data_IF_416479049808
#
_entry.id   IF_416479049808
#
_cell.length_a   1.000
_cell.length_b   1.000
_cell.length_c   1.000
_cell.angle_alpha   90.00
_cell.angle_beta   90.00
_cell.angle_gamma   90.00
#
_symmetry.space_group_name_H-M   'P 1'
#
loop_
_entity.id
_entity.type
_entity.pdbx_description
1 polymer ?
#
# COMPACT_ATOMS: atom_id res chain seq x y z
N UNK A 1 12.10 31.26 -32.87
CA UNK A 1 11.27 30.17 -31.91
C UNK A 1 11.41 28.39 -31.79
N UNK A 2 12.24 28.11 -31.24
CA UNK A 2 12.92 27.15 -30.81
C UNK A 2 11.54 26.13 -29.98
N UNK A 3 11.23 25.05 -31.51
CA UNK A 3 10.13 24.26 -30.80
C UNK A 3 11.23 22.83 -30.27
N UNK A 4 10.99 23.13 -28.52
CA UNK A 4 12.05 21.94 -28.35
C UNK A 4 10.69 20.65 -28.04
N UNK A 5 10.97 19.58 -29.26
CA UNK A 5 10.81 18.13 -29.06
C UNK A 5 10.87 17.67 -28.21
N UNK A 6 9.58 17.23 -27.28
CA UNK A 6 10.46 16.21 -26.64
C UNK A 6 10.59 14.68 -27.46
N UNK A 7 11.05 13.52 -26.33
CA UNK A 7 11.80 12.37 -27.14
C UNK A 7 9.88 11.69 -27.74
N UNK A 8 8.91 12.09 -26.62
CA UNK A 8 7.44 11.14 -26.78
C UNK A 8 7.08 11.87 -28.36
N UNK A 9 7.23 13.29 -28.59
CA UNK A 9 7.34 14.15 -29.33
C UNK A 9 7.39 13.48 -30.63
N UNK A 10 8.78 14.02 -30.64
CA UNK A 10 9.37 12.86 -32.28
C UNK A 10 9.01 11.54 -31.81
N UNK A 11 8.98 10.72 -31.58
CA UNK A 11 8.47 9.22 -31.90
C UNK A 11 7.23 9.33 -32.13
N UNK A 12 6.40 10.26 -31.46
CA UNK A 12 4.96 9.97 -32.05
C UNK A 12 4.72 11.10 -33.38
N UNK A 13 5.89 11.93 -33.92
CA UNK A 13 5.54 12.42 -35.24
C UNK A 13 6.54 11.66 -36.47
N UNK A 14 7.63 11.06 -36.12
CA UNK A 14 7.59 9.74 -36.39
C UNK A 14 6.78 8.89 -37.01
N UNK A 15 6.05 8.17 -35.81
CA UNK A 15 5.78 7.34 -36.13
C UNK A 15 4.54 7.39 -37.06
N UNK A 16 3.66 8.62 -36.80
CA UNK A 16 2.49 8.81 -37.56
C UNK A 16 2.65 9.25 -38.95
N UNK A 17 4.16 9.91 -39.10
CA UNK A 17 4.46 10.24 -40.68
C UNK A 17 5.21 8.44 -41.55
N UNK A 18 5.39 7.61 -40.60
CA UNK A 18 5.73 6.72 -41.85
C UNK A 18 4.28 5.54 -41.82
N UNK A 19 3.61 5.97 -40.44
CA UNK A 19 2.30 5.24 -40.91
C UNK A 19 1.34 5.71 -42.06
N UNK A 20 0.90 7.21 -42.54
CA UNK A 20 0.41 7.75 -43.48
C UNK A 20 1.21 7.42 -44.78
N UNK A 21 2.69 7.31 -44.46
CA UNK A 21 3.15 7.09 -46.08
C UNK A 21 3.31 5.68 -46.22
N UNK A 22 2.53 4.70 -45.60
CA UNK A 22 2.46 3.21 -45.56
C UNK A 22 0.86 3.24 -45.82
N UNK A 23 0.13 3.82 -46.00
CA UNK A 23 -1.04 3.84 -46.33
C UNK A 23 -2.47 3.14 -45.17
N UNK A 24 -1.49 2.71 -43.78
CA UNK A 24 -2.55 2.46 -42.97
C UNK A 24 -3.26 3.51 -42.45
N UNK A 25 -4.57 3.27 -42.35
CA UNK A 25 -6.13 4.14 -41.47
C UNK A 25 -5.80 4.06 -40.13
N UNK A 26 -5.38 5.25 -39.58
CA UNK A 26 -5.08 5.43 -38.30
C UNK A 26 -6.31 5.98 -37.82
N UNK A 27 -7.32 5.86 -38.56
CA UNK A 27 -8.73 6.31 -37.71
C UNK A 27 -9.60 5.37 -36.92
N UNK A 28 -9.24 3.72 -37.83
CA UNK A 28 -9.48 2.68 -36.79
C UNK A 28 -9.00 1.96 -36.09
N UNK A 29 -7.48 2.42 -35.86
CA UNK A 29 -6.57 2.22 -34.85
C UNK A 29 -7.27 2.95 -33.46
N UNK A 30 -7.46 4.45 -33.78
CA UNK A 30 -7.64 5.38 -32.84
C UNK A 30 -9.35 4.95 -32.05
N UNK A 31 -10.10 4.52 -33.04
CA UNK A 31 -11.06 3.72 -32.83
C UNK A 31 -11.11 2.89 -31.92
N UNK A 32 -10.42 1.65 -32.14
CA UNK A 32 -9.95 0.57 -31.26
C UNK A 32 -9.44 1.12 -29.73
N UNK A 33 -8.46 2.13 -30.55
CA UNK A 33 -7.60 2.80 -28.98
C UNK A 33 -8.75 3.47 -27.88
N UNK A 34 -9.63 4.07 -28.35
CA UNK A 34 -10.75 4.17 -27.60
C UNK A 34 -11.94 3.54 -26.62
N UNK A 35 -11.81 2.40 -26.94
CA UNK A 35 -12.52 1.25 -26.43
C UNK A 35 -11.71 0.17 -25.54
N UNK A 36 -10.01 0.38 -24.99
CA UNK A 36 -9.54 -0.17 -24.32
C UNK A 36 -10.18 0.08 -22.57
N UNK A 37 -10.07 -0.79 -21.96
CA UNK A 37 -10.69 -0.85 -20.74
C UNK A 37 -10.63 0.43 -19.11
N UNK A 38 -9.18 0.66 -19.66
CA UNK A 38 -8.72 1.75 -18.92
C UNK A 38 -9.73 3.41 -19.40
N UNK A 39 -10.11 3.38 -20.67
CA UNK A 39 -11.00 4.83 -20.97
C UNK A 39 -11.95 4.80 -20.32
N UNK A 40 -13.06 3.71 -19.52
CA UNK A 40 -14.16 4.16 -19.16
C UNK A 40 -13.89 3.67 -17.67
N UNK A 41 -12.23 3.77 -16.59
CA UNK A 41 -12.33 3.58 -15.71
C UNK A 41 -12.34 4.74 -14.44
N UNK A 42 -12.94 4.59 -13.45
CA UNK A 42 -12.63 5.40 -12.45
C UNK A 42 -11.44 5.65 -12.34
N UNK A 43 -10.47 6.97 -12.06
CA UNK A 43 -8.82 7.01 -11.75
C UNK A 43 -9.08 7.16 -10.40
N UNK A 44 -8.35 6.93 -9.64
CA UNK A 44 -7.92 7.11 -8.03
C UNK A 44 -6.15 6.80 -7.70
N UNK A 45 -5.91 8.31 -7.22
CA UNK A 45 -4.52 8.43 -7.25
C UNK A 45 -4.29 7.96 -5.19
N UNK A 46 -3.01 7.34 -5.28
CA UNK A 46 -2.89 6.50 -4.03
C UNK A 46 -1.05 6.58 -4.04
N UNK A 47 -0.88 5.93 -2.96
CA UNK A 47 0.72 5.38 -3.13
C UNK A 47 1.09 4.27 -3.31
N UNK A 48 2.57 3.99 -3.42
CA UNK A 48 2.85 2.29 -2.95
C UNK A 48 3.19 2.11 -2.19
N UNK A 49 2.91 0.93 -1.44
CA UNK A 49 2.67 0.23 -0.23
C UNK A 49 4.35 -0.05 -0.06
N UNK A 50 5.42 -0.26 -0.89
CA UNK A 50 6.32 -1.17 -0.64
C UNK A 50 7.50 -0.58 0.06
N UNK A 51 8.07 0.46 -0.46
CA UNK A 51 8.98 0.95 0.59
C UNK A 51 8.80 2.79 0.23
N UNK A 52 9.76 3.75 1.10
CA UNK A 52 9.95 4.81 1.82
C UNK A 52 9.70 5.29 0.65
N UNK A 53 10.02 5.18 -0.77
CA UNK A 53 10.22 6.08 -2.05
C UNK A 53 8.93 6.86 -1.71
N UNK A 54 7.71 5.77 -1.69
CA UNK A 54 6.57 6.75 -1.83
C UNK A 54 6.07 7.14 -3.10
N UNK A 55 6.41 6.38 -4.53
CA UNK A 55 6.05 6.17 -5.64
C UNK A 55 4.73 6.47 -6.08
N UNK A 56 3.83 7.45 -6.69
CA UNK A 56 2.45 7.43 -6.95
C UNK A 56 1.92 7.05 -7.59
N UNK A 57 1.10 6.31 -7.77
CA UNK A 57 0.61 5.68 -8.28
C UNK A 57 -1.30 5.64 -8.98
N UNK A 58 -1.70 5.75 -10.15
CA UNK A 58 -3.45 5.85 -10.81
C UNK A 58 -3.68 4.71 -10.47
N UNK A 59 -4.61 4.16 -9.47
CA UNK A 59 -5.43 3.17 -10.02
C UNK A 59 -6.96 3.23 -11.09
N UNK A 60 -6.88 1.92 -11.82
CA UNK A 60 -7.78 2.66 -12.49
C UNK A 60 -9.18 1.04 -12.06
N UNK A 61 -10.20 1.65 -11.42
CA UNK A 61 -11.22 0.60 -11.21
C UNK A 61 -12.30 0.82 -12.09
N UNK A 62 -13.07 -0.68 -12.59
CA UNK A 62 -14.27 -0.60 -13.23
C UNK A 62 -15.34 -1.17 -12.44
N UNK A 63 -16.43 -0.58 -12.34
CA UNK A 63 -17.60 -1.06 -12.07
C UNK A 63 -18.81 0.05 -11.15
N UNK A 64 -19.72 0.25 -10.78
CA UNK A 64 -20.32 1.38 -10.15
C UNK A 64 -21.31 0.49 -9.36
N UNK A 65 -21.51 1.03 -8.12
CA UNK A 65 -22.06 0.39 -6.53
C UNK A 65 -23.87 0.80 -6.84
N UNK A 66 -23.96 2.12 -7.71
CA UNK A 66 -25.15 2.54 -7.65
C UNK A 66 -25.85 1.85 -8.45
N UNK A 67 -25.19 0.71 -9.27
CA UNK A 67 -26.27 0.05 -10.32
C UNK A 67 -25.46 -1.54 -9.88
N UNK A 68 -25.24 -1.60 -8.63
CA UNK A 68 -24.70 -3.19 -8.10
C UNK A 68 -23.79 -3.90 -8.32
N UNK A 69 -22.73 -3.21 -9.53
CA UNK A 69 -21.55 -3.54 -10.09
C UNK A 69 -20.27 -3.33 -9.26
N UNK A 70 -19.67 -4.94 -8.82
CA UNK A 70 -18.73 -5.06 -7.53
C UNK A 70 -17.42 -4.43 -8.05
N UNK A 71 -16.88 -2.85 -7.58
CA UNK A 71 -15.82 -2.09 -8.42
C UNK A 71 -14.82 -3.18 -8.39
N UNK A 72 -14.04 -3.42 -9.47
CA UNK A 72 -12.46 -3.97 -9.53
C UNK A 72 -11.49 -3.17 -10.00
N UNK A 73 -10.33 -3.72 -9.82
CA UNK A 73 -9.18 -3.06 -10.01
C UNK A 73 -8.60 -3.60 -11.41
N UNK A 74 -8.85 -3.23 -12.16
CA UNK A 74 -8.08 -3.16 -13.02
C UNK A 74 -6.92 -2.94 -14.22
N UNK A 75 -6.45 -1.70 -13.67
CA UNK A 75 -4.97 -1.62 -13.91
C UNK A 75 -4.80 -0.63 -12.70
N UNK A 76 -2.83 -0.61 -12.42
CA UNK A 76 -2.62 0.43 -11.99
C UNK A 76 -1.20 0.63 -12.76
N UNK A 77 -0.83 1.83 -12.84
CA UNK A 77 -0.02 2.63 -13.40
C UNK A 77 0.75 3.76 -12.58
N UNK A 78 2.17 4.26 -12.86
CA UNK A 78 2.82 5.18 -11.58
C UNK A 78 2.11 6.57 -12.54
N UNK A 79 2.15 7.69 -11.42
CA UNK A 79 1.60 9.03 -11.94
C UNK A 79 2.56 9.20 -12.38
N UNK A 80 1.65 9.88 -13.97
CA UNK A 80 2.96 10.80 -14.29
C UNK A 80 3.53 12.59 -13.90
N UNK A 81 2.34 12.97 -12.85
CA UNK A 81 2.51 14.20 -12.75
C UNK A 81 2.93 14.36 -11.40
N UNK A 82 3.48 12.97 -10.66
CA UNK A 82 4.14 12.69 -9.66
C UNK A 82 5.63 13.74 -9.81
N UNK A 83 6.08 14.51 -8.57
CA UNK A 83 7.53 14.84 -8.74
C UNK A 83 8.46 14.11 -8.22
N UNK A 84 7.99 12.78 -7.65
CA UNK A 84 8.60 11.76 -7.28
C UNK A 84 9.20 10.91 -8.00
N UNK A 85 8.00 9.96 -8.86
CA UNK A 85 8.35 9.12 -9.91
C UNK A 85 7.83 9.29 -11.35
N UNK A 86 7.67 10.24 -11.35
CA UNK A 86 7.08 11.08 -12.91
C UNK A 86 6.74 9.78 -14.09
N UNK A 87 5.54 8.94 -13.20
CA UNK A 87 4.98 7.81 -14.16
C UNK A 87 6.00 6.30 -13.70
N UNK A 88 7.16 6.52 -13.82
CA UNK A 88 7.68 4.98 -13.43
C UNK A 88 7.43 4.32 -12.38
N UNK A 89 7.78 3.32 -12.54
CA UNK A 89 7.73 2.02 -11.26
C UNK A 89 8.43 0.95 -11.42
N UNK A 90 8.67 0.63 -10.24
CA UNK A 90 9.99 -0.69 -10.39
C UNK A 90 8.70 -1.99 -10.62
N UNK A 91 9.36 -2.86 -10.58
CA UNK A 91 9.16 -4.08 -10.67
C UNK A 91 7.72 -4.78 -10.08
N UNK A 92 7.59 -4.38 -8.67
CA UNK A 92 6.64 -4.39 -7.46
C UNK A 92 5.67 -3.83 -7.61
N UNK A 93 5.89 -2.09 -8.09
CA UNK A 93 5.31 -1.23 -8.06
C UNK A 93 4.40 -1.66 -9.29
N UNK A 94 4.95 -1.83 -10.69
CA UNK A 94 3.97 -2.39 -11.97
C UNK A 94 3.20 -3.21 -11.51
N UNK A 95 3.91 -4.45 -10.40
CA UNK A 95 2.98 -5.95 -10.47
C UNK A 95 1.87 -5.67 -9.31
N UNK A 96 1.74 -4.48 -8.82
CA UNK A 96 0.60 -3.95 -7.96
C UNK A 96 -0.56 -4.71 -7.69
N UNK A 97 -1.23 -4.19 -9.28
CA UNK A 97 -2.50 -4.76 -9.46
C UNK A 97 -2.77 -6.17 -9.36
N UNK A 98 -1.99 -7.55 -9.58
CA UNK A 98 -1.57 -8.32 -9.12
C UNK A 98 -1.64 -9.06 -7.81
N UNK A 99 -1.06 -7.81 -7.36
CA UNK A 99 -0.93 -8.06 -5.57
C UNK A 99 -2.47 -7.89 -5.27
N UNK A 100 -3.03 -6.76 -5.16
CA UNK A 100 -4.24 -6.47 -5.09
C UNK A 100 -5.48 -7.68 -5.07
N UNK A 101 -5.37 -8.17 -6.57
CA UNK A 101 -6.56 -9.33 -6.88
C UNK A 101 -5.43 -10.55 -6.67
N UNK A 102 -4.48 -11.01 -6.10
CA UNK A 102 -4.50 -12.11 -5.71
C UNK A 102 -5.33 -12.74 -4.38
N UNK A 103 -5.65 -14.17 -4.80
CA UNK A 103 -6.64 -15.18 -3.87
C UNK A 103 -6.01 -15.69 -3.04
N UNK A 104 -4.29 -15.23 -2.97
CA UNK A 104 -3.57 -15.70 -1.39
C UNK A 104 -3.27 -14.35 -0.74
N UNK A 105 -4.18 -13.44 -0.82
CA UNK A 105 -4.02 -12.00 0.21
C UNK A 105 -4.97 -12.62 1.21
N UNK A 106 -4.84 -12.49 2.55
CA UNK A 106 -5.35 -12.83 3.43
C UNK A 106 -6.50 -11.57 3.89
N UNK A 107 -7.55 -12.30 3.95
CA UNK A 107 -9.01 -10.91 3.84
C UNK A 107 -9.50 -11.40 5.39
N UNK A 108 -8.92 -12.20 6.04
CA UNK A 108 -9.22 -12.58 7.44
C UNK A 108 -8.10 -12.96 8.40
N UNK A 109 -8.37 -12.70 9.71
CA UNK A 109 -7.55 -12.82 10.86
C UNK A 109 -6.60 -14.48 10.58
N UNK A 110 -5.82 -15.11 11.10
CA UNK A 110 -5.98 -16.60 11.06
C UNK A 110 -4.78 -16.69 12.56
N UNK A 111 -5.29 -17.69 12.94
CA UNK A 111 -4.83 -17.93 14.34
C UNK A 111 -4.12 -19.54 14.73
N UNK A 112 -2.91 -19.01 14.97
CA UNK A 112 -2.55 -20.55 15.62
C UNK A 112 -2.28 -20.92 16.88
N UNK A 113 -2.63 -22.06 17.43
CA UNK A 113 -2.99 -22.21 19.19
C UNK A 113 -1.60 -22.54 19.26
N UNK A 114 -0.93 -21.90 20.67
CA UNK A 114 0.09 -23.15 21.32
C UNK A 114 0.14 -24.66 20.47
N UNK A 115 1.62 -24.74 20.38
CA UNK A 115 1.49 -26.25 20.04
C UNK A 115 0.76 -27.03 18.60
N UNK A 116 0.03 -26.24 18.01
CA UNK A 116 -0.72 -26.12 16.50
C UNK A 116 -0.10 -26.58 15.63
N UNK A 117 -0.34 -27.41 14.65
CA UNK A 117 0.50 -27.23 13.71
C UNK A 117 -0.65 -26.65 12.71
N UNK A 118 -1.81 -26.28 12.58
CA UNK A 118 -2.20 -25.79 11.35
C UNK A 118 -2.83 -24.32 11.83
N UNK A 119 -3.17 -23.42 10.84
CA UNK A 119 -3.58 -21.99 11.05
C UNK A 119 -5.38 -21.92 10.97
N UNK A 120 -6.11 -21.53 11.89
CA UNK A 120 -7.37 -21.44 11.53
C UNK A 120 -7.81 -19.68 11.17
N UNK A 121 -8.88 -19.37 10.32
CA UNK A 121 -9.61 -18.47 10.86
C UNK A 121 -10.42 -18.08 11.98
N UNK A 122 -10.03 -16.63 11.86
CA UNK A 122 -10.91 -16.37 13.21
C UNK A 122 -11.37 -14.99 12.73
N UNK A 123 -12.93 -14.51 13.71
CA UNK A 123 -13.07 -13.49 13.25
C UNK A 123 -11.99 -11.95 13.71
N UNK A 124 -12.61 -10.90 13.19
CA UNK A 124 -11.67 -9.93 13.69
C UNK A 124 -11.78 -9.35 15.02
N UNK A 125 -12.95 -9.64 15.90
CA UNK A 125 -13.53 -9.33 17.00
C UNK A 125 -12.69 -10.49 18.27
N UNK A 126 -12.55 -11.66 17.28
CA UNK A 126 -12.02 -13.00 18.11
C UNK A 126 -10.47 -12.20 18.52
N UNK A 127 -10.11 -11.86 16.89
CA UNK A 127 -8.70 -11.29 17.29
C UNK A 127 -8.30 -9.98 17.83
N UNK A 128 -9.07 -9.34 18.11
CA UNK A 128 -8.17 -8.54 18.58
C UNK A 128 -8.89 -8.76 19.97
N UNK A 129 -9.91 -9.31 20.58
CA UNK A 129 -10.21 -9.71 21.88
C UNK A 129 -8.85 -10.00 22.30
N UNK A 130 -8.45 -11.38 22.00
CA UNK A 130 -7.16 -12.11 22.04
C UNK A 130 -5.76 -11.24 22.34
N UNK A 131 -5.93 -10.27 21.27
CA UNK A 131 -4.33 -9.63 21.01
C UNK A 131 -4.62 -8.53 22.43
N UNK A 132 -5.89 -7.84 22.82
CA UNK A 132 -5.83 -6.88 23.63
C UNK A 132 -5.38 -7.75 25.29
N UNK A 133 -5.79 -8.98 25.17
CA UNK A 133 -5.57 -9.42 26.41
C UNK A 133 -4.68 -10.15 26.76
N UNK A 134 -4.08 -10.32 25.83
CA UNK A 134 -2.52 -10.90 25.82
C UNK A 134 -1.73 -9.51 26.45
N UNK A 135 -2.29 -8.37 25.48
CA UNK A 135 -1.11 -7.09 25.99
C UNK A 135 -1.28 -6.73 27.06
N UNK A 136 -2.81 -6.92 28.13
CA UNK A 136 -3.06 -6.29 29.16
C UNK A 136 -2.31 -7.10 29.95
N UNK A 137 -2.57 -8.68 30.08
CA UNK A 137 -1.99 -9.65 31.10
C UNK A 137 -0.34 -9.64 31.42
N UNK A 138 0.48 -9.15 29.98
CA UNK A 138 1.80 -9.09 29.92
C UNK A 138 1.99 -7.74 30.45
N UNK A 139 1.36 -6.69 30.10
CA UNK A 139 1.75 -5.18 30.76
C UNK A 139 1.25 -5.27 32.05
N UNK A 140 0.33 -5.50 32.83
CA UNK A 140 -0.12 -5.57 34.18
C UNK A 140 0.93 -6.66 34.88
N UNK A 141 1.49 -7.92 34.04
CA UNK A 141 2.67 -8.71 35.00
C UNK A 141 3.85 -7.65 34.82
N UNK A 142 4.25 -6.72 34.04
CA UNK A 142 5.27 -6.06 34.21
C UNK A 142 5.55 -4.56 34.28
N UNK A 143 4.31 -3.88 34.67
CA UNK A 143 4.23 -2.66 34.50
C UNK A 143 4.93 -1.80 35.33
N UNK A 144 5.98 -1.32 35.71
CA UNK A 144 7.11 -0.55 36.66
C UNK A 144 6.57 0.87 36.77
N UNK A 145 5.82 1.63 37.82
CA UNK A 145 5.17 2.82 37.89
C UNK A 145 6.04 3.54 38.23
N UNK A 146 7.20 2.67 39.49
CA UNK A 146 8.64 4.00 39.62
C UNK A 146 9.63 3.15 40.39
N UNK A 147 10.96 3.52 39.58
CA UNK A 147 12.10 2.45 39.63
C UNK A 147 13.03 2.51 40.98
N UNK A 148 13.68 1.65 41.10
CA UNK A 148 14.59 0.99 42.01
C UNK A 148 15.04 2.71 43.13
N UNK A 149 15.23 3.67 42.39
CA UNK A 149 15.53 4.71 43.41
C UNK A 149 13.81 5.65 43.58
N UNK A 150 12.81 5.32 43.40
CA UNK A 150 11.51 5.98 43.61
C UNK A 150 11.27 7.01 42.86
N UNK A 151 11.83 7.17 40.87
CA UNK A 151 11.37 7.92 40.93
C UNK A 151 10.31 7.25 39.78
N UNK A 152 9.17 8.14 39.09
CA UNK A 152 8.04 7.84 38.36
C UNK A 152 8.83 7.33 36.63
N UNK A 153 8.74 6.29 36.32
CA UNK A 153 8.79 5.63 35.14
C UNK A 153 7.77 5.18 34.28
N UNK A 154 7.01 4.55 34.84
CA UNK A 154 5.77 4.36 33.73
C UNK A 154 6.00 3.31 33.22
N UNK A 155 6.78 2.25 33.07
CA UNK A 155 7.57 1.52 32.06
C UNK A 155 6.91 0.50 31.96
N UNK A 156 7.10 -0.58 30.47
CA UNK A 156 6.94 -1.64 30.63
C UNK A 156 8.34 -2.69 29.69
N UNK A 157 8.59 -3.68 30.30
CA UNK A 157 10.30 -3.87 29.48
C UNK A 157 9.62 -4.90 29.47
N UNK A 158 8.88 -6.22 29.49
CA UNK A 158 8.57 -7.18 29.14
C UNK A 158 7.56 -7.19 27.84
N UNK A 159 7.14 -6.29 26.98
CA UNK A 159 6.42 -6.15 26.09
C UNK A 159 7.57 -5.27 24.77
N UNK A 160 7.63 -5.65 23.67
CA UNK A 160 8.45 -4.99 23.10
C UNK A 160 7.34 -4.93 21.55
N UNK A 161 7.80 -3.32 20.22
CA UNK A 161 6.80 -3.14 19.58
C UNK A 161 8.30 -3.23 17.95
N UNK A 162 7.73 -3.84 17.05
CA UNK A 162 8.22 -3.78 15.64
C UNK A 162 7.92 -2.72 14.68
N UNK A 163 7.93 -1.99 14.20
CA UNK A 163 7.68 -0.96 13.16
C UNK A 163 8.30 -1.71 11.77
N UNK A 164 7.92 -1.37 10.82
CA UNK A 164 8.42 -1.31 9.13
C UNK A 164 8.28 -0.11 8.61
N UNK A 165 9.28 -0.03 8.10
CA UNK A 165 9.81 1.36 6.71
C UNK A 165 8.62 1.36 5.62
N UNK A 166 7.59 1.06 5.50
CA UNK A 166 6.84 1.36 4.85
C UNK A 166 5.73 1.56 4.94
N UNK A 167 5.23 2.28 6.29
CA UNK A 167 3.73 2.61 6.54
C UNK A 167 3.97 3.91 6.55
N UNK A 168 2.47 4.43 6.34
CA UNK A 168 2.38 5.83 6.26
C UNK A 168 2.77 6.82 7.89
N UNK A 169 3.46 7.83 7.79
CA UNK A 169 3.29 8.61 8.79
C UNK A 169 2.41 9.02 9.73
N UNK A 170 0.95 8.92 9.11
CA UNK A 170 -0.13 8.84 10.41
C UNK A 170 -0.37 7.81 11.50
N UNK A 171 0.44 6.42 10.13
CA UNK A 171 0.80 4.98 11.13
C UNK A 171 1.60 5.12 12.14
N UNK A 172 2.39 5.30 11.80
CA UNK A 172 4.17 5.71 12.43
C UNK A 172 3.57 6.47 13.91
N UNK A 173 2.87 7.69 13.54
CA UNK A 173 2.52 8.40 14.84
C UNK A 173 1.44 8.04 15.42
N UNK A 174 0.72 6.90 14.99
CA UNK A 174 -0.34 6.31 15.78
C UNK A 174 -0.04 5.27 16.64
N UNK A 175 1.01 4.74 15.96
CA UNK A 175 2.01 3.42 16.67
C UNK A 175 2.89 3.92 18.12
N UNK A 176 3.24 5.03 17.26
CA UNK A 176 4.31 6.16 18.95
C UNK A 176 3.34 6.42 19.93
N UNK A 177 2.14 6.76 19.34
CA UNK A 177 1.29 7.26 20.64
C UNK A 177 0.99 6.10 21.70
N UNK A 178 0.42 5.06 20.65
CA UNK A 178 0.18 3.85 21.32
C UNK A 178 0.75 2.83 22.22
N UNK A 179 2.40 3.23 21.67
CA UNK A 179 3.55 2.44 22.71
C UNK A 179 3.69 3.36 23.40
N UNK A 180 3.49 4.61 23.69
CA UNK A 180 3.59 5.78 25.11
C UNK A 180 2.78 5.57 25.88
N UNK A 181 1.23 5.06 25.26
CA UNK A 181 0.18 4.77 26.15
C UNK A 181 0.03 3.57 27.00
N UNK A 182 0.77 2.80 26.22
CA UNK A 182 1.46 1.55 27.17
C UNK A 182 2.39 1.58 27.82
N UNK A 183 3.41 2.35 27.87
CA UNK A 183 4.50 2.71 28.34
C UNK A 183 5.68 1.56 28.13
N UNK A 184 5.40 1.50 26.86
CA UNK A 184 6.66 0.13 26.20
C UNK A 184 7.38 0.73 25.65
N UNK A 185 8.66 0.45 26.60
CA UNK A 185 10.23 0.84 25.76
C UNK A 185 10.91 0.57 24.79
N UNK A 186 11.09 -0.73 24.64
CA UNK A 186 11.01 -1.80 23.27
C UNK A 186 10.43 -1.48 22.11
N UNK A 187 10.83 -0.41 21.27
CA UNK A 187 10.18 -0.40 20.16
C UNK A 187 11.56 0.05 19.13
N UNK A 188 11.60 -1.01 18.14
CA UNK A 188 12.20 -1.12 16.83
C UNK A 188 11.71 -0.37 15.80
N UNK A 189 12.28 -0.73 14.54
CA UNK A 189 12.24 -0.41 13.54
C UNK A 189 12.97 -0.78 11.92
N UNK A 190 12.61 -1.88 11.14
CA UNK A 190 13.25 -2.07 10.30
C UNK A 190 14.22 -1.42 9.88
N UNK A 191 13.81 -0.07 9.27
CA UNK A 191 14.96 0.89 8.88
C UNK A 191 15.74 1.57 9.42
N UNK A 192 15.83 1.31 10.84
CA UNK A 192 16.88 1.47 11.87
C UNK A 192 18.53 0.63 12.38
N UNK A 193 18.27 -0.63 11.81
CA UNK A 193 19.25 -1.45 12.15
C UNK A 193 20.62 -1.07 10.73
#
# INVERSE_FOLDING_TARGET
>A
MSTDLSRRGFLASSGAAAVTTLGFNLEAATAVAKELKIARTTQTHSVCPYCAVGCSVVIHTLGDKARNVKPAVVHIEGDPESPINRGTLCSKGASLKEFVNSDLRLTRPKYRAPGAADWKEISWEEAFEKMARRMKDTRDAGFEENDSQGRVVNRVANLAMIGGCTDTNEVNYLLGKFRFGLGVLGYENQARL
#
